data_IF_286168737048
#
_entry.id   IF_286168737048
#
_cell.length_a   1.000
_cell.length_b   1.000
_cell.length_c   1.000
_cell.angle_alpha   90.00
_cell.angle_beta   90.00
_cell.angle_gamma   90.00
#
_symmetry.space_group_name_H-M   'P 1'
#
loop_
_entity.id
_entity.type
_entity.pdbx_description
1 polymer ?
#
# COMPACT_ATOMS: atom_id res chain seq x y z
N UNK A 1 -3.98 7.38 9.81
CA UNK A 1 -3.54 6.01 8.94
C UNK A 1 -2.15 5.86 9.12
N UNK A 2 -1.11 6.21 9.68
CA UNK A 2 0.43 5.39 10.22
C UNK A 2 0.16 4.65 11.37
N UNK A 3 -0.74 4.57 12.10
CA UNK A 3 -0.51 3.48 13.65
C UNK A 3 -1.21 1.98 12.58
N UNK A 4 -2.39 2.04 12.13
CA UNK A 4 -2.39 1.13 11.23
C UNK A 4 -1.54 0.72 10.61
N UNK A 5 -0.52 1.35 9.30
CA UNK A 5 0.71 0.80 8.97
C UNK A 5 1.86 0.35 9.82
N UNK A 6 2.00 0.91 10.98
CA UNK A 6 3.15 0.88 12.10
C UNK A 6 2.87 -0.74 12.84
N UNK A 7 1.11 -0.93 12.47
CA UNK A 7 0.66 -2.24 13.23
C UNK A 7 0.94 -3.05 12.32
N UNK A 8 0.74 -2.79 10.73
CA UNK A 8 1.06 -4.10 9.82
C UNK A 8 2.62 -4.38 10.18
N UNK A 9 3.71 -3.15 9.81
CA UNK A 9 5.13 -3.50 10.11
C UNK A 9 5.30 -3.99 10.81
N UNK A 10 5.11 -3.63 12.24
CA UNK A 10 5.28 -4.66 13.77
C UNK A 10 4.59 -6.36 13.28
N UNK A 11 3.50 -6.13 12.61
CA UNK A 11 2.83 -8.18 12.75
C UNK A 11 4.24 -9.02 11.42
N UNK A 12 4.57 -7.96 10.54
CA UNK A 12 5.35 -8.55 9.18
C UNK A 12 6.57 -8.57 10.15
N UNK A 13 7.33 -8.10 11.02
CA UNK A 13 8.42 -8.29 11.49
C UNK A 13 8.46 -9.44 12.72
N UNK A 14 7.31 -9.33 13.56
CA UNK A 14 7.12 -10.68 14.18
C UNK A 14 6.70 -11.62 13.41
N UNK A 15 6.12 -12.04 11.94
CA UNK A 15 5.34 -13.47 11.64
C UNK A 15 5.66 -12.53 10.17
N UNK A 16 6.97 -12.41 9.59
CA UNK A 16 7.13 -12.95 8.28
C UNK A 16 6.53 -14.02 7.51
N UNK A 17 6.12 -14.85 8.12
CA UNK A 17 5.68 -16.25 7.62
C UNK A 17 4.28 -16.15 7.24
N UNK A 18 3.60 -14.99 7.52
CA UNK A 18 2.00 -14.91 7.26
C UNK A 18 1.64 -14.04 6.23
N UNK A 19 2.88 -12.60 5.66
CA UNK A 19 3.24 -11.94 4.65
C UNK A 19 3.85 -12.61 3.35
N UNK A 20 2.83 -13.47 2.58
CA UNK A 20 3.45 -14.45 1.97
C UNK A 20 3.11 -13.88 0.38
N UNK A 21 2.61 -12.43 -0.14
CA UNK A 21 3.01 -12.21 -1.09
C UNK A 21 3.53 -11.56 -1.57
N UNK A 22 4.18 -11.80 -2.94
CA UNK A 22 5.46 -10.91 -3.75
C UNK A 22 5.29 -9.80 -4.52
N UNK A 23 3.79 -9.76 -4.54
CA UNK A 23 3.33 -8.85 -5.53
C UNK A 23 3.62 -7.17 -4.62
N UNK A 24 4.04 -6.69 -5.58
CA UNK A 24 4.20 -4.99 -4.66
C UNK A 24 2.43 -3.81 -5.08
N UNK A 25 2.43 -3.06 -4.08
CA UNK A 25 0.94 -2.73 -4.00
C UNK A 25 1.24 -1.23 -4.14
N UNK A 26 0.63 -0.72 -5.44
CA UNK A 26 1.19 1.19 -5.46
C UNK A 26 -0.22 1.55 -4.77
N UNK A 27 -0.37 2.77 -4.25
CA UNK A 27 -1.70 3.26 -3.53
C UNK A 27 -1.92 4.26 -4.50
N UNK A 28 -1.05 5.13 -5.38
CA UNK A 28 -1.33 6.40 -6.22
C UNK A 28 -1.22 5.68 -7.59
N UNK A 29 -2.43 5.91 -8.43
CA UNK A 29 -3.31 5.69 -9.42
C UNK A 29 -2.73 6.43 -10.95
N UNK A 30 -1.99 7.53 -10.29
CA UNK A 30 -1.15 8.24 -11.38
C UNK A 30 0.18 7.41 -11.56
N UNK A 31 0.80 7.69 -10.60
CA UNK A 31 2.25 6.35 -10.34
C UNK A 31 2.11 5.07 -10.90
N UNK A 32 0.83 4.11 -10.88
CA UNK A 32 0.74 3.05 -11.37
C UNK A 32 0.78 2.89 -12.91
N UNK A 33 0.37 4.23 -13.05
CA UNK A 33 0.01 4.45 -14.77
C UNK A 33 0.80 4.35 -15.80
N UNK A 34 1.89 5.64 -14.45
CA UNK A 34 3.04 5.98 -15.36
C UNK A 34 4.27 4.94 -15.31
N UNK A 35 3.98 4.30 -14.16
CA UNK A 35 4.97 3.08 -14.06
C UNK A 35 4.98 2.20 -15.01
N UNK A 36 3.48 1.71 -15.42
CA UNK A 36 3.17 0.70 -16.40
C UNK A 36 3.23 1.34 -17.48
N UNK A 37 3.19 2.18 -17.89
CA UNK A 37 3.47 2.98 -20.00
C UNK A 37 4.73 3.30 -19.58
N UNK A 38 5.93 3.52 -18.69
CA UNK A 38 7.45 3.59 -18.87
C UNK A 38 7.62 2.44 -18.72
N UNK A 39 7.39 1.32 -18.50
CA UNK A 39 8.58 -0.14 -17.71
C UNK A 39 8.66 -0.01 -19.20
N UNK A 40 8.34 -0.49 -20.12
CA UNK A 40 8.64 -1.44 -20.91
C UNK A 40 10.03 -0.47 -22.16
N UNK A 41 10.24 0.92 -21.52
CA UNK A 41 11.07 1.64 -22.14
C UNK A 41 12.35 1.21 -20.80
N UNK A 42 12.15 1.27 -19.58
CA UNK A 42 13.57 1.17 -18.33
C UNK A 42 13.98 -0.44 -18.62
N UNK A 43 12.90 -1.78 -19.33
CA UNK A 43 13.38 -2.70 -19.79
C UNK A 43 14.08 -2.86 -20.52
N UNK A 44 13.95 -2.01 -21.67
CA UNK A 44 14.82 -1.96 -23.15
C UNK A 44 16.18 -1.06 -22.95
N UNK A 45 16.35 -0.16 -21.57
CA UNK A 45 17.45 0.61 -21.90
C UNK A 45 18.40 -0.29 -21.21
N UNK A 46 19.95 -0.05 -21.81
CA UNK A 46 20.97 -0.35 -21.91
C UNK A 46 21.81 0.21 -20.38
N UNK A 47 21.94 -0.69 -18.79
CA UNK A 47 22.89 -0.29 -17.80
C UNK A 47 24.32 0.17 -18.73
N UNK A 48 25.09 1.39 -17.56
CA UNK A 48 26.08 1.27 -18.16
C UNK A 48 27.65 0.43 -17.97
N UNK A 49 28.62 0.13 -17.46
CA UNK A 49 29.63 -0.85 -17.86
C UNK A 49 29.48 -1.55 -16.51
N UNK A 50 28.84 -0.81 -15.46
CA UNK A 50 29.12 -1.54 -13.75
C UNK A 50 27.63 -1.94 -13.91
N UNK A 51 26.77 -1.93 -14.40
CA UNK A 51 24.76 -2.21 -14.30
C UNK A 51 24.65 -1.70 -13.95
N UNK A 52 24.88 -0.10 -13.90
CA UNK A 52 23.94 0.99 -13.39
C UNK A 52 23.10 1.80 -14.32
N UNK A 53 22.67 2.70 -13.74
CA UNK A 53 22.37 4.14 -14.85
C UNK A 53 21.20 3.75 -15.50
N UNK A 54 20.60 2.88 -15.83
CA UNK A 54 19.07 2.90 -16.30
C UNK A 54 17.82 3.65 -15.84
N UNK A 55 17.28 4.05 -16.70
CA UNK A 55 16.31 4.92 -16.84
C UNK A 55 14.96 4.49 -16.12
N UNK A 56 14.72 4.96 -14.93
CA UNK A 56 13.77 3.97 -13.87
C UNK A 56 12.13 4.86 -14.99
N UNK A 57 10.83 3.92 -14.85
CA UNK A 57 9.64 4.75 -15.42
C UNK A 57 9.84 6.00 -14.74
N UNK A 58 9.03 6.90 -15.53
CA UNK A 58 8.77 8.60 -15.41
C UNK A 58 10.12 9.75 -15.86
N UNK A 59 11.23 9.25 -16.05
CA UNK A 59 12.75 9.41 -16.67
C UNK A 59 13.66 9.82 -15.87
N UNK A 60 13.43 9.43 -14.48
CA UNK A 60 14.36 9.10 -13.54
C UNK A 60 15.33 8.51 -13.44
N UNK A 61 16.36 8.79 -13.17
CA UNK A 61 17.93 8.02 -13.28
C UNK A 61 18.10 7.01 -11.86
N UNK A 62 18.05 5.45 -12.34
CA UNK A 62 18.42 4.34 -10.94
C UNK A 62 20.23 4.81 -10.90
N UNK A 63 20.50 6.16 -9.85
CA UNK A 63 21.30 6.09 -9.19
C UNK A 63 22.11 5.52 -8.20
N UNK A 64 20.88 4.22 -7.48
CA UNK A 64 21.11 3.18 -6.39
C UNK A 64 22.02 1.79 -6.83
N UNK A 65 23.06 1.68 -6.52
CA UNK A 65 23.62 0.52 -5.90
C UNK A 65 23.17 -0.68 -7.14
N UNK A 66 23.85 -1.19 -7.82
CA UNK A 66 24.85 -2.23 -8.33
C UNK A 66 24.38 -3.52 -8.51
N UNK A 67 22.67 -3.88 -8.33
CA UNK A 67 22.22 -5.08 -8.62
C UNK A 67 21.86 -5.09 -9.68
N UNK A 68 22.28 -6.12 -10.65
CA UNK A 68 21.95 -6.64 -11.46
C UNK A 68 20.24 -7.18 -11.45
N UNK A 69 19.57 -6.51 -12.16
CA UNK A 69 17.92 -6.67 -11.98
C UNK A 69 17.58 -8.04 -13.01
N UNK A 70 17.54 -9.55 -12.56
CA UNK A 70 16.78 -10.26 -13.74
C UNK A 70 15.57 -10.03 -14.37
N UNK A 71 15.38 -9.36 -15.06
CA UNK A 71 13.65 -8.55 -14.98
C UNK A 71 12.63 -9.77 -15.82
N UNK A 72 12.20 -10.32 -15.24
CA UNK A 72 10.96 -11.21 -15.37
C UNK A 72 10.16 -10.10 -15.98
N UNK A 73 8.76 -10.43 -16.70
CA UNK A 73 8.00 -9.50 -16.80
C UNK A 73 6.86 -9.52 -15.83
N UNK A 74 6.72 -7.67 -15.13
CA UNK A 74 5.88 -7.63 -14.18
C UNK A 74 4.89 -8.10 -15.00
N UNK A 75 3.53 -8.43 -14.01
CA UNK A 75 2.18 -8.20 -14.53
C UNK A 75 1.60 -7.43 -13.53
N UNK A 76 0.68 -6.82 -14.01
CA UNK A 76 -0.32 -5.21 -13.54
C UNK A 76 -1.73 -6.20 -13.43
N UNK A 77 -2.57 -6.05 -12.51
CA UNK A 77 -3.54 -6.23 -12.12
C UNK A 77 -4.35 -5.23 -11.69
N UNK A 78 -5.60 -4.40 -12.38
CA UNK A 78 -6.39 -2.94 -11.25
C UNK A 78 -7.62 -3.87 -11.03
N UNK A 79 -7.31 -4.27 -9.63
CA UNK A 79 -8.54 -4.57 -8.50
C UNK A 79 -9.69 -3.65 -8.48
N UNK A 80 -10.57 -4.03 -9.55
CA UNK A 80 -12.07 -3.00 -9.37
C UNK A 80 -13.43 -3.82 -9.78
N UNK A 81 -13.29 -5.09 -9.86
CA UNK A 81 -14.22 -5.88 -9.18
C UNK A 81 -14.09 -6.79 -7.51
N UNK A 82 -15.23 -6.26 -6.77
CA UNK A 82 -15.27 -6.39 -5.89
C UNK A 82 -14.42 -5.75 -4.82
N UNK A 83 -13.89 -4.55 -4.97
CA UNK A 83 -13.85 -3.45 -4.22
C UNK A 83 -14.45 -2.34 -3.79
N UNK A 84 -15.10 -1.89 -3.10
CA UNK A 84 -15.70 -0.82 -3.21
C UNK A 84 -15.40 0.82 -3.53
N UNK A 85 -15.68 1.04 -4.71
CA UNK A 85 -15.38 2.44 -5.05
C UNK A 85 -15.67 3.36 -4.18
N UNK A 86 -15.07 3.97 -3.50
CA UNK A 86 -15.59 4.72 -1.76
C UNK A 86 -16.01 6.13 -2.59
N UNK A 87 -17.01 6.71 -1.71
CA UNK A 87 -17.16 8.18 -1.72
C UNK A 87 -16.79 8.84 -0.63
N UNK A 88 -16.67 9.76 -0.58
CA UNK A 88 -15.94 11.22 0.27
C UNK A 88 -15.52 10.55 1.56
N UNK A 89 -14.41 10.10 2.15
CA UNK A 89 -14.13 9.68 3.93
C UNK A 89 -13.61 8.23 4.19
N UNK A 90 -14.25 7.51 2.84
CA UNK A 90 -14.41 5.95 3.51
C UNK A 90 -12.91 5.61 2.62
N UNK A 91 -12.12 6.34 1.67
CA UNK A 91 -10.94 5.54 0.89
C UNK A 91 -9.75 5.25 2.04
N UNK A 92 -9.45 6.04 3.00
CA UNK A 92 -8.70 5.22 3.54
C UNK A 92 -8.52 3.71 4.32
N UNK A 93 -9.55 3.35 5.19
CA UNK A 93 -9.96 2.26 5.70
C UNK A 93 -9.94 0.86 4.48
N UNK A 94 -10.65 1.27 4.04
CA UNK A 94 -10.67 0.12 2.67
C UNK A 94 -9.42 0.17 1.76
N UNK A 95 -8.90 0.91 1.99
CA UNK A 95 -7.52 1.41 0.94
C UNK A 95 -5.92 0.38 1.78
N UNK A 96 -6.08 1.01 3.34
CA UNK A 96 -5.44 -0.21 4.55
C UNK A 96 -6.17 -1.24 4.58
N UNK A 97 -6.92 -2.01 4.55
CA UNK A 97 -7.18 -3.61 4.34
C UNK A 97 -7.65 -3.71 2.92
N UNK A 98 -7.34 -3.10 2.20
CA UNK A 98 -6.54 -3.56 0.39
C UNK A 98 -5.31 -3.99 0.61
N UNK A 99 -4.40 -3.09 0.93
CA UNK A 99 -3.32 -3.46 1.79
C UNK A 99 -2.77 -4.74 2.31
N UNK A 100 -3.52 -4.54 3.33
CA UNK A 100 -3.17 -5.71 4.62
C UNK A 100 -3.33 -7.03 3.55
N UNK A 101 -4.89 -7.50 3.15
CA UNK A 101 -4.95 -8.53 2.19
C UNK A 101 -4.15 -8.94 1.55
N UNK A 102 -3.61 -8.23 0.70
CA UNK A 102 -2.84 -8.12 -0.71
C UNK A 102 -1.13 -8.69 0.01
N UNK A 103 -0.98 -8.21 1.29
CA UNK A 103 0.58 -8.72 1.78
C UNK A 103 0.04 -9.96 2.37
N UNK A 104 -1.17 -10.41 3.19
CA UNK A 104 -1.25 -11.84 3.50
C UNK A 104 -1.43 -12.57 2.19
N UNK A 105 -1.67 -12.01 0.99
CA UNK A 105 -2.00 -13.31 0.05
C UNK A 105 -3.13 -13.69 0.02
N UNK A 106 -4.15 -12.89 0.77
CA UNK A 106 -5.86 -13.21 0.69
C UNK A 106 -6.40 -12.48 -0.58
N UNK A 107 -7.19 -12.93 -0.99
CA UNK A 107 -8.25 -11.82 -1.87
C UNK A 107 -9.07 -11.29 -0.74
N UNK A 108 -9.38 -9.79 -1.41
CA UNK A 108 -9.84 -9.40 -0.76
C UNK A 108 -11.38 -9.48 -0.53
N UNK A 109 -12.19 -9.59 0.84
CA UNK A 109 -13.26 -10.03 1.42
C UNK A 109 -14.25 -9.37 0.89
N UNK A 110 -15.48 -9.81 0.33
CA UNK A 110 -16.62 -9.07 0.07
C UNK A 110 -17.40 -8.67 1.44
N UNK A 111 -17.06 -9.18 2.44
CA UNK A 111 -17.42 -8.39 3.76
C UNK A 111 -17.18 -7.32 3.77
N UNK A 112 -15.46 -6.92 3.30
CA UNK A 112 -15.41 -5.56 3.39
C UNK A 112 -16.05 -4.45 2.61
N UNK A 113 -17.24 -4.51 2.76
CA UNK A 113 -18.59 -3.69 1.44
C UNK A 113 -18.72 -2.73 2.98
N UNK A 114 -19.21 -1.41 2.29
CA UNK A 114 -19.86 -0.37 2.56
C UNK A 114 -20.55 -0.45 3.81
N UNK A 115 -21.75 -1.69 3.63
CA UNK A 115 -22.79 -1.90 4.85
C UNK A 115 -21.69 -1.94 6.17
N UNK A 116 -20.56 -2.52 6.13
CA UNK A 116 -19.70 -2.59 7.22
C UNK A 116 -18.75 -2.01 7.82
N UNK A 117 -18.73 -0.90 6.87
CA UNK A 117 -17.52 -0.27 7.08
C UNK A 117 -17.48 0.64 8.56
N UNK A 118 -18.34 1.01 9.07
CA UNK A 118 -18.26 1.31 10.91
C UNK A 118 -17.73 0.32 11.45
N UNK A 119 -18.35 -0.82 11.59
CA UNK A 119 -17.66 -2.36 11.92
C UNK A 119 -16.23 -2.38 11.65
N UNK A 120 -15.59 -2.40 9.96
CA UNK A 120 -14.24 -2.50 9.93
C UNK A 120 -13.39 -1.56 10.52
N UNK A 121 -13.29 -0.33 10.67
CA UNK A 121 -13.11 0.76 11.24
C UNK A 121 -13.10 0.39 12.86
N UNK A 122 -14.35 0.02 13.71
CA UNK A 122 -14.03 0.05 15.01
C UNK A 122 -13.34 -1.33 15.42
N UNK A 123 -13.11 -2.31 14.15
CA UNK A 123 -12.19 -3.21 14.28
C UNK A 123 -10.92 -2.88 13.79
N UNK A 124 -10.49 -2.00 13.17
CA UNK A 124 -8.79 -1.47 12.98
C UNK A 124 -8.88 -0.63 14.49
N UNK A 125 -9.34 -0.09 15.00
CA UNK A 125 -9.39 0.92 16.26
C UNK A 125 -8.92 0.15 17.21
N UNK A 126 -9.91 -1.32 17.40
CA UNK A 126 -9.71 -2.28 18.74
C UNK A 126 -8.14 -3.00 18.35
N UNK A 127 -7.74 -3.41 16.60
CA UNK A 127 -6.18 -4.20 16.83
C UNK A 127 -5.36 -3.06 17.52
N UNK A 128 -5.08 -1.57 16.45
CA UNK A 128 -4.16 -0.83 16.75
C UNK A 128 -4.36 -1.00 18.37
N UNK A 129 -5.36 -0.73 18.92
CA UNK A 129 -5.36 -0.47 20.61
C UNK A 129 -4.55 -1.47 21.60
N UNK A 130 -5.26 -2.80 20.85
CA UNK A 130 -4.54 -3.95 21.30
C UNK A 130 -3.47 -4.18 21.10
N UNK A 131 -2.68 -3.96 20.21
CA UNK A 131 -1.91 -4.47 19.87
C UNK A 131 -0.41 -3.61 19.37
N UNK A 132 -0.34 -2.18 19.77
CA UNK A 132 0.13 -1.24 19.23
C UNK A 132 0.88 -1.03 20.71
N UNK A 133 2.12 -1.28 21.35
CA UNK A 133 2.05 -0.74 22.43
C UNK A 133 2.27 1.14 22.53
N UNK A 134 1.93 1.67 23.83
CA UNK A 134 2.18 2.86 23.72
C UNK A 134 1.54 3.71 22.65
N UNK A 135 0.46 3.65 22.18
CA UNK A 135 -0.83 3.85 21.15
C UNK A 135 -1.17 4.68 22.31
N UNK A 136 -1.69 4.89 23.55
CA UNK A 136 -2.33 5.27 24.23
C UNK A 136 -1.62 6.66 24.91
N UNK A 137 -0.59 6.81 24.79
CA UNK A 137 0.70 7.74 24.74
C UNK A 137 0.89 8.82 23.90
N UNK A 138 0.66 8.49 22.69
CA UNK A 138 0.25 9.14 21.86
C UNK A 138 -0.91 10.61 22.00
N UNK A 139 -1.08 11.86 22.88
CA UNK A 139 -1.73 12.91 22.74
C UNK A 139 -2.16 13.03 21.26
N UNK A 140 -3.69 13.30 21.40
CA UNK A 140 -3.87 13.68 20.00
C UNK A 140 -3.54 14.99 19.44
N UNK A 141 -2.80 14.91 18.62
CA UNK A 141 -2.25 16.44 18.05
C UNK A 141 -3.03 16.80 17.22
N UNK A 142 -3.96 15.98 16.32
CA UNK A 142 -5.18 16.48 15.18
C UNK A 142 -5.45 17.77 15.84
N UNK A 143 -5.63 18.94 14.76
CA UNK A 143 -6.64 19.85 14.91
C UNK A 143 -7.36 19.71 14.17
N UNK A 144 -8.25 18.94 15.18
CA UNK A 144 -10.06 18.96 15.04
C UNK A 144 -11.05 19.93 14.82
N UNK A 145 -10.64 21.15 14.45
CA UNK A 145 -11.17 22.29 14.18
C UNK A 145 -11.71 21.82 12.82
N UNK A 146 -11.65 21.06 11.94
CA UNK A 146 -11.96 20.66 9.97
C UNK A 146 -12.68 19.47 10.32
N UNK A 147 -13.49 18.62 11.68
CA UNK A 147 -14.31 17.57 11.87
C UNK A 147 -15.43 18.09 11.00
N UNK A 148 -15.90 18.92 11.58
CA UNK A 148 -17.32 19.46 11.07
C UNK A 148 -17.68 19.99 9.53
N UNK A 149 -16.38 19.59 8.45
CA UNK A 149 -16.09 19.79 6.98
C UNK A 149 -16.68 18.74 6.13
N UNK A 150 -16.53 17.40 6.76
CA UNK A 150 -16.97 16.12 6.61
C UNK A 150 -17.81 15.54 6.59
N UNK A 151 -19.21 16.63 7.01
CA UNK A 151 -20.34 15.91 6.86
C UNK A 151 -21.30 16.18 5.59
#
# INVERSE_FOLDING_TARGET
>A
MDAFINLSRQRYQNHPEHFVSDRMCFLDHIFSRQWRASYPDFKSDTPDANGLGRRLPGGAWNYHAGVQYTLEPYTYARQTVGVPQCRAGDCGPFTLKYIECHALGIEFPSTFDKKHGKTIKEKMALDIFRELPMCHEWENQDNDENLATYD
#
